data_IF_198008290714
#
_entry.id   IF_198008290714
#
_cell.length_a   1.000
_cell.length_b   1.000
_cell.length_c   1.000
_cell.angle_alpha   90.00
_cell.angle_beta   90.00
_cell.angle_gamma   90.00
#
_symmetry.space_group_name_H-M   'P 1'
#
loop_
_entity.id
_entity.type
_entity.pdbx_description
1 polymer ?
#
# COMPACT_ATOMS: atom_id res chain seq x y z
N UNK A 1 -20.11 -12.49 -21.27
CA UNK A 1 -20.46 -11.39 -20.30
C UNK A 1 -20.39 -10.83 -19.00
N UNK A 2 -20.01 -10.63 -18.84
CA UNK A 2 -18.86 -10.19 -17.11
C UNK A 2 -20.29 -9.97 -16.35
N UNK A 3 -20.71 -10.16 -15.63
CA UNK A 3 -21.67 -9.95 -14.90
C UNK A 3 -21.42 -8.52 -14.38
N UNK A 4 -22.28 -7.50 -14.95
CA UNK A 4 -21.48 -6.12 -14.63
C UNK A 4 -22.00 -5.74 -13.00
N UNK A 5 -20.23 -5.54 -12.40
CA UNK A 5 -20.51 -5.30 -10.91
C UNK A 5 -21.11 -3.67 -10.85
N UNK A 6 -22.40 -3.04 -10.75
CA UNK A 6 -22.42 -1.72 -10.82
C UNK A 6 -21.09 -1.09 -9.77
N UNK A 7 -20.16 -0.93 -9.21
CA UNK A 7 -19.56 -0.65 -8.58
C UNK A 7 -19.59 0.87 -8.89
N UNK A 8 -19.99 1.85 -7.89
CA UNK A 8 -20.34 3.15 -8.06
C UNK A 8 -18.86 3.77 -8.28
N UNK A 9 -18.41 4.55 -9.27
CA UNK A 9 -16.76 5.17 -9.62
C UNK A 9 -16.44 6.24 -8.48
N UNK A 10 -17.39 6.68 -7.55
CA UNK A 10 -17.15 7.47 -6.95
C UNK A 10 -16.39 6.65 -5.46
N UNK A 11 -16.77 5.86 -5.38
CA UNK A 11 -16.63 4.34 -3.88
C UNK A 11 -15.24 3.93 -4.50
N UNK A 12 -15.29 3.39 -5.64
CA UNK A 12 -13.68 3.31 -6.27
C UNK A 12 -12.59 4.12 -6.24
N UNK A 13 -12.98 5.70 -6.64
CA UNK A 13 -12.21 6.79 -6.47
C UNK A 13 -11.64 7.11 -4.80
N UNK A 14 -12.90 7.00 -3.82
CA UNK A 14 -12.58 6.93 -2.53
C UNK A 14 -11.24 6.05 -1.61
N UNK A 15 -12.16 4.66 -2.30
CA UNK A 15 -11.42 3.57 -2.29
C UNK A 15 -10.06 3.78 -2.35
N UNK A 16 -9.76 4.10 -3.56
CA UNK A 16 -8.55 4.20 -4.15
C UNK A 16 -7.28 5.21 -3.10
N UNK A 17 -8.01 6.44 -2.53
CA UNK A 17 -7.24 7.64 -2.00
C UNK A 17 -7.13 7.09 -0.67
N UNK A 18 -7.74 6.09 0.19
CA UNK A 18 -8.20 5.56 1.64
C UNK A 18 -6.61 4.54 1.33
N UNK A 19 -6.54 3.94 0.36
CA UNK A 19 -5.44 2.99 0.07
C UNK A 19 -4.32 3.64 -0.05
N UNK A 20 -4.30 4.74 -0.97
CA UNK A 20 -2.80 5.73 -1.06
C UNK A 20 -2.84 5.98 0.60
N UNK A 21 -3.64 6.70 0.95
CA UNK A 21 -2.99 7.24 2.89
C UNK A 21 -2.54 6.06 2.87
N UNK A 22 -3.62 4.75 3.33
CA UNK A 22 -3.02 3.67 4.29
C UNK A 22 -1.60 3.32 3.85
N UNK A 23 -0.94 3.29 2.39
CA UNK A 23 0.36 3.10 1.72
C UNK A 23 1.55 4.35 2.99
N UNK A 24 1.05 5.03 2.40
CA UNK A 24 2.08 6.54 2.79
C UNK A 24 2.01 6.29 4.66
N UNK A 25 1.09 5.86 5.07
CA UNK A 25 1.32 5.89 6.78
C UNK A 25 1.76 4.89 7.02
N UNK A 26 2.05 3.62 6.36
CA UNK A 26 2.94 2.38 6.73
C UNK A 26 4.28 2.06 6.38
N UNK A 27 4.31 2.93 5.03
CA UNK A 27 6.40 3.68 5.02
C UNK A 27 6.83 4.27 5.42
N UNK A 28 6.21 5.59 6.43
CA UNK A 28 6.36 6.10 7.02
C UNK A 28 7.05 5.23 8.17
N UNK A 29 6.02 4.65 8.88
CA UNK A 29 6.20 3.63 10.20
C UNK A 29 7.03 3.16 9.72
N UNK A 30 7.46 1.86 8.61
CA UNK A 30 8.32 0.85 8.11
C UNK A 30 9.45 2.00 7.98
N UNK A 31 9.77 3.05 7.45
CA UNK A 31 10.61 3.66 7.72
C UNK A 31 11.53 3.97 9.29
N UNK A 32 10.86 4.23 10.13
CA UNK A 32 10.58 4.65 11.49
C UNK A 32 11.13 3.11 12.17
N UNK A 33 10.49 2.18 12.21
CA UNK A 33 10.93 0.52 12.54
C UNK A 33 12.68 0.07 12.20
N UNK A 34 13.13 0.56 10.44
CA UNK A 34 13.76 0.25 10.08
C UNK A 34 15.45 1.02 10.52
N UNK A 35 14.71 2.32 11.14
CA UNK A 35 15.98 2.82 11.63
C UNK A 35 15.97 3.05 12.61
N UNK A 36 15.01 2.34 13.58
CA UNK A 36 15.38 1.82 14.81
C UNK A 36 16.15 0.53 15.41
N UNK A 37 15.89 -0.44 14.50
CA UNK A 37 16.29 -1.47 14.08
C UNK A 37 18.19 -1.12 14.01
N UNK A 38 18.63 -0.56 13.04
CA UNK A 38 19.89 0.57 12.73
C UNK A 38 20.72 0.61 13.89
N UNK A 39 20.19 1.52 14.68
CA UNK A 39 20.21 1.81 15.98
C UNK A 39 20.68 0.78 17.00
N UNK A 40 20.06 -0.07 16.98
CA UNK A 40 19.92 -1.33 17.73
C UNK A 40 21.78 -1.99 17.26
N UNK A 41 21.45 -2.04 16.17
CA UNK A 41 22.45 -2.93 15.67
C UNK A 41 24.00 -2.63 15.99
N UNK A 42 23.92 -1.18 15.46
CA UNK A 42 24.74 -0.05 15.97
C UNK A 42 25.27 -0.17 17.16
N UNK A 43 24.49 -0.54 18.25
CA UNK A 43 24.76 0.02 19.87
C UNK A 43 24.53 -1.51 20.35
N UNK A 44 24.43 -2.63 19.55
CA UNK A 44 24.28 -3.99 20.22
C UNK A 44 25.98 -3.72 20.73
N UNK A 45 26.92 -3.63 20.15
CA UNK A 45 28.22 -3.35 21.48
C UNK A 45 28.59 -2.80 22.34
N UNK A 46 27.59 -1.62 22.81
CA UNK A 46 27.35 -0.93 23.96
C UNK A 46 26.70 -1.69 24.92
N UNK A 47 26.00 -2.56 24.47
CA UNK A 47 25.15 -3.76 25.81
C UNK A 47 25.97 -5.14 25.81
N UNK A 48 27.46 -5.17 25.14
CA UNK A 48 28.18 -6.23 25.84
C UNK A 48 29.41 -6.20 26.36
N UNK A 49 30.10 -4.50 25.58
CA UNK A 49 31.19 -4.61 25.67
C UNK A 49 31.86 -3.86 27.11
N UNK A 50 30.92 -4.21 28.09
CA UNK A 50 31.37 -3.36 29.60
C UNK A 50 31.17 -4.13 30.82
N UNK A 51 30.97 -5.80 30.25
CA UNK A 51 31.20 -6.48 31.40
C UNK A 51 31.49 -7.84 31.50
N UNK A 52 32.74 -7.91 31.87
CA UNK A 52 33.84 -9.53 32.45
C UNK A 52 32.92 -10.64 32.67
N UNK A 53 31.63 -10.69 32.59
CA UNK A 53 30.81 -12.33 32.63
C UNK A 53 30.14 -12.79 32.18
N UNK A 54 30.59 -13.77 31.15
CA UNK A 54 29.99 -14.67 30.34
C UNK A 54 28.84 -15.29 30.27
N UNK A 55 27.83 -14.97 31.53
CA UNK A 55 26.65 -15.23 31.43
C UNK A 55 25.48 -14.19 31.32
N UNK A 56 26.23 -12.78 31.12
CA UNK A 56 25.20 -11.66 30.81
C UNK A 56 25.43 -11.34 28.86
N UNK A 57 26.79 -11.42 28.62
CA UNK A 57 27.01 -12.04 27.30
C UNK A 57 26.52 -12.02 26.39
N UNK A 58 26.28 -13.43 26.93
CA UNK A 58 24.92 -14.59 26.09
C UNK A 58 23.64 -14.32 26.36
N UNK A 59 23.25 -13.79 27.34
CA UNK A 59 21.79 -13.10 27.58
C UNK A 59 21.64 -12.10 26.50
N UNK A 60 22.83 -10.68 26.38
CA UNK A 60 22.82 -9.46 25.87
C UNK A 60 22.73 -10.11 24.32
N UNK A 61 23.44 -10.97 23.95
CA UNK A 61 23.77 -11.08 22.55
C UNK A 61 22.15 -12.05 22.05
N UNK A 62 22.19 -13.11 22.71
CA UNK A 62 20.42 -14.00 22.81
C UNK A 62 19.37 -12.52 22.37
N UNK A 63 19.40 -11.69 23.57
CA UNK A 63 18.47 -11.04 23.57
C UNK A 63 18.53 -9.83 22.34
N UNK A 64 19.55 -9.69 22.15
CA UNK A 64 19.68 -8.90 20.97
C UNK A 64 19.77 -9.52 19.68
N UNK A 65 19.74 -10.88 19.15
CA UNK A 65 19.08 -11.53 18.16
C UNK A 65 17.96 -11.97 18.56
N UNK A 66 17.09 -12.03 19.28
CA UNK A 66 15.55 -12.49 19.26
C UNK A 66 14.91 -10.79 19.08
N UNK A 67 15.50 -9.95 18.86
CA UNK A 67 15.28 -8.74 19.04
C UNK A 67 15.03 -8.50 17.78
N UNK A 68 16.38 -8.76 16.91
CA UNK A 68 16.51 -8.58 15.41
C UNK A 68 15.64 -9.38 14.77
N UNK A 69 15.56 -10.83 15.13
CA UNK A 69 14.59 -11.20 14.58
C UNK A 69 13.28 -11.36 14.50
N UNK A 70 12.50 -10.00 15.63
CA UNK A 70 11.45 -9.68 15.93
C UNK A 70 11.39 -8.18 15.32
N UNK A 71 12.43 -7.21 14.66
CA UNK A 71 12.47 -6.39 13.48
C UNK A 71 12.66 -6.67 12.24
N UNK A 72 12.73 -7.68 11.73
CA UNK A 72 13.14 -8.25 10.74
C UNK A 72 11.34 -8.82 10.42
N UNK A 73 10.98 -9.74 11.23
CA UNK A 73 10.24 -9.79 10.66
C UNK A 73 9.13 -8.95 10.75
N UNK A 74 8.60 -8.19 11.45
CA UNK A 74 7.78 -6.60 11.53
C UNK A 74 8.48 -6.10 10.18
N UNK A 75 9.44 -5.80 9.64
CA UNK A 75 9.82 -5.09 8.46
C UNK A 75 9.22 -5.80 7.31
N UNK A 76 9.76 -7.49 7.60
CA UNK A 76 8.79 -8.30 5.96
C UNK A 76 7.01 -8.40 6.37
N UNK A 77 6.31 -8.10 7.13
CA UNK A 77 5.12 -8.02 7.18
C UNK A 77 4.60 -6.63 6.36
N UNK A 78 5.20 -5.31 7.06
CA UNK A 78 5.38 -4.13 6.72
C UNK A 78 5.09 -3.96 5.03
N UNK A 79 6.68 -4.56 4.42
CA UNK A 79 7.16 -4.45 3.22
C UNK A 79 5.45 -5.11 2.57
N UNK A 80 5.83 -6.64 2.78
CA UNK A 80 4.34 -7.29 2.04
C UNK A 80 2.87 -6.76 2.19
N UNK A 81 2.28 -6.13 3.10
CA UNK A 81 1.83 -4.87 3.61
C UNK A 81 1.70 -4.08 2.49
N UNK A 82 2.47 -3.14 2.56
CA UNK A 82 2.65 -1.73 1.78
C UNK A 82 2.77 -2.34 -0.08
N UNK A 83 3.23 -3.75 -0.27
CA UNK A 83 3.47 -4.08 -1.56
C UNK A 83 1.54 -4.46 -2.31
N UNK A 84 1.00 -5.12 -1.02
CA UNK A 84 -0.47 -5.63 -1.16
C UNK A 84 -1.57 -4.15 -1.99
N UNK A 85 -0.94 -3.07 -0.29
CA UNK A 85 -1.73 -1.86 -0.75
C UNK A 85 -1.83 -1.29 -1.99
N UNK A 86 -0.57 -0.95 -2.80
CA UNK A 86 0.03 -0.46 -3.72
C UNK A 86 -0.49 -1.23 -4.93
N UNK A 87 -0.48 -2.66 -4.83
CA UNK A 87 -0.85 -3.48 -5.98
C UNK A 87 -3.27 -3.42 -5.99
N UNK A 88 -3.39 -3.09 -4.49
CA UNK A 88 -4.68 -2.85 -4.77
C UNK A 88 -5.15 -1.41 -5.24
N UNK A 89 -4.45 -0.11 -4.98
CA UNK A 89 -4.33 0.81 -5.27
C UNK A 89 -4.45 0.79 -6.94
N UNK A 90 -3.48 0.64 -7.97
CA UNK A 90 -2.93 0.55 -8.84
C UNK A 90 -4.18 -0.62 -9.47
N UNK A 91 -4.78 -1.55 -9.24
CA UNK A 91 -5.68 -1.90 -9.41
C UNK A 91 -7.79 -1.20 -9.42
N UNK A 92 -7.29 -0.32 -8.55
CA UNK A 92 -8.85 0.94 -8.44
C UNK A 92 -8.10 1.74 -9.13
N UNK A 93 -7.31 2.34 -9.36
CA UNK A 93 -6.84 3.00 -10.21
C UNK A 93 -7.49 2.70 -11.63
N UNK A 94 -6.94 1.62 -12.14
CA UNK A 94 -7.11 0.70 -13.68
C UNK A 94 -8.56 0.61 -13.70
N UNK A 95 -9.49 0.32 -12.77
CA UNK A 95 -10.63 0.02 -12.74
C UNK A 95 -11.76 1.57 -12.81
N UNK A 96 -11.02 2.52 -12.06
CA UNK A 96 -12.14 3.70 -12.77
C UNK A 96 -11.52 4.53 -13.73
N UNK A 97 -10.38 4.45 -14.53
CA UNK A 97 -10.04 4.34 -15.95
C UNK A 97 -10.29 4.03 -16.84
N UNK A 98 -10.96 2.55 -16.56
CA UNK A 98 -12.10 1.94 -17.27
C UNK A 98 -13.29 2.25 -17.31
N UNK A 99 -13.60 2.94 -15.64
CA UNK A 99 -15.11 3.21 -15.82
C UNK A 99 -15.41 4.18 -16.29
N UNK A 100 -14.23 5.26 -16.84
CA UNK A 100 -14.46 6.84 -16.93
C UNK A 100 -14.79 6.59 -18.54
N UNK A 101 -13.72 5.83 -19.16
CA UNK A 101 -13.40 5.75 -20.55
C UNK A 101 -15.10 5.00 -21.49
N UNK A 102 -15.83 3.99 -20.52
CA UNK A 102 -16.72 3.02 -21.03
C UNK A 102 -17.77 4.03 -20.99
N UNK A 103 -17.96 4.72 -19.85
CA UNK A 103 -19.05 5.88 -19.42
C UNK A 103 -19.27 7.13 -20.93
N UNK A 104 -17.99 7.38 -21.05
CA UNK A 104 -17.46 8.47 -22.10
C UNK A 104 -17.71 8.02 -23.37
N UNK A 105 -17.72 6.50 -23.74
CA UNK A 105 -18.32 5.93 -25.15
C UNK A 105 -19.31 5.38 -25.14
N UNK A 106 -20.11 4.94 -24.36
CA UNK A 106 -21.62 5.40 -24.13
C UNK A 106 -22.10 6.24 -23.84
N UNK A 107 -22.09 7.51 -23.66
CA UNK A 107 -22.63 8.92 -23.78
C UNK A 107 -21.96 9.47 -25.24
N UNK A 108 -21.16 8.73 -25.90
CA UNK A 108 -20.66 9.30 -27.71
C UNK A 108 -21.77 8.55 -28.34
N UNK A 109 -21.97 7.57 -27.63
CA UNK A 109 -23.37 6.18 -28.39
C UNK A 109 -24.52 6.88 -28.48
N UNK A 110 -24.53 6.94 -27.47
CA UNK A 110 -25.92 7.85 -27.13
C UNK A 110 -26.18 9.50 -27.82
N UNK A 111 -24.99 9.82 -27.69
CA UNK A 111 -25.00 11.43 -28.10
C UNK A 111 -25.41 10.69 -30.02
N UNK A 112 -24.88 10.23 -30.78
CA UNK A 112 -24.60 9.59 -32.11
C UNK A 112 -25.83 8.98 -32.41
N UNK A 113 -26.83 8.37 -31.28
CA UNK A 113 -28.39 8.05 -31.48
C UNK A 113 -29.20 9.34 -31.61
N UNK A 114 -29.00 10.00 -30.60
CA UNK A 114 -29.96 11.03 -30.25
C UNK A 114 -30.00 12.45 -31.36
N UNK A 115 -28.83 12.37 -32.41
CA UNK A 115 -28.61 13.42 -33.22
C UNK A 115 -29.53 13.43 -34.62
N UNK A 116 -30.26 12.07 -34.80
CA UNK A 116 -30.40 12.04 -35.89
C UNK A 116 -32.01 12.84 -36.94
N UNK A 117 -32.96 13.46 -35.81
CA UNK A 117 -33.78 14.30 -36.49
C UNK A 117 -33.98 15.78 -35.98
N UNK A 118 -32.58 16.85 -35.91
CA UNK A 118 -32.02 17.91 -35.57
C UNK A 118 -31.87 18.70 -36.61
N UNK A 119 -31.58 17.99 -37.68
CA UNK A 119 -31.28 19.53 -39.04
C UNK A 119 -31.99 18.90 -40.25
N UNK A 120 -33.54 18.48 -39.57
CA UNK A 120 -34.62 17.88 -41.03
C UNK A 120 -35.87 18.92 -40.66
N UNK A 121 -35.68 20.17 -40.40
CA UNK A 121 -37.03 20.92 -40.33
C UNK A 121 -37.04 22.49 -40.78
N UNK A 122 -37.53 22.35 -42.06
CA UNK A 122 -37.67 23.76 -42.82
C UNK A 122 -38.01 24.77 -41.58
#
# INVERSE_FOLDING_TARGET
>A
MSQGFAVDPELVKHAAQRASEAVTHFETHGTAVKNAQAVIERNSALLGDYGDAGVFFHACEDFSNKFKETFDTLISYNDSFVDTARRLQGGLQTASKLYAETETAAGERLRRIGEPWMDGGR
#
